data_IF_776501743763
#
_entry.id   IF_776501743763
#
_cell.length_a   1.000
_cell.length_b   1.000
_cell.length_c   1.000
_cell.angle_alpha   90.00
_cell.angle_beta   90.00
_cell.angle_gamma   90.00
#
_symmetry.space_group_name_H-M   'P 1'
#
loop_
_entity.id
_entity.type
_entity.pdbx_description
1 polymer ?
#
# COMPACT_ATOMS: atom_id res chain seq x y z
N UNK A 1 14.70 -23.11 4.77
CA UNK A 1 14.37 -21.30 4.58
C UNK A 1 14.30 -21.22 3.17
N UNK A 2 12.99 -21.27 2.59
CA UNK A 2 12.34 -20.78 0.60
C UNK A 2 12.69 -19.25 0.73
N UNK A 3 13.40 -18.47 -0.66
CA UNK A 3 13.46 -17.67 -1.04
C UNK A 3 12.17 -17.55 -1.86
N UNK A 4 11.03 -16.90 -1.85
CA UNK A 4 9.82 -16.70 -2.96
C UNK A 4 10.26 -15.82 -3.84
N UNK A 5 10.27 -16.40 -5.22
CA UNK A 5 10.81 -15.23 -6.29
C UNK A 5 9.37 -14.89 -7.35
N UNK A 6 8.82 -13.61 -7.42
CA UNK A 6 7.84 -13.42 -8.04
C UNK A 6 7.70 -12.40 -8.78
N UNK A 7 7.39 -12.69 -10.62
CA UNK A 7 7.48 -11.09 -11.18
C UNK A 7 6.08 -10.26 -11.14
N UNK A 8 5.94 -9.01 -10.93
CA UNK A 8 5.19 -8.48 -10.72
C UNK A 8 4.66 -7.99 -12.13
N UNK A 9 3.50 -7.26 -12.23
CA UNK A 9 2.30 -6.54 -13.11
C UNK A 9 3.19 -5.45 -13.46
N UNK A 10 3.38 -5.19 -14.97
CA UNK A 10 4.10 -4.22 -15.48
C UNK A 10 3.09 -3.60 -16.24
N UNK A 11 2.13 -2.43 -15.85
CA UNK A 11 1.55 -1.50 -16.05
C UNK A 11 2.25 0.20 -17.23
N UNK A 12 2.94 0.21 -16.82
CA UNK A 12 3.85 1.43 -17.46
C UNK A 12 5.27 1.11 -17.82
N UNK A 13 6.09 0.20 -17.57
CA UNK A 13 7.21 0.06 -17.35
C UNK A 13 7.77 -1.53 -18.81
N UNK A 14 8.79 -0.69 -18.95
CA UNK A 14 9.59 -1.63 -20.01
C UNK A 14 10.35 -2.88 -19.19
N UNK A 15 10.50 -2.54 -17.62
CA UNK A 15 10.84 -3.60 -16.80
C UNK A 15 9.94 -4.27 -15.88
N UNK A 16 10.31 -5.73 -16.04
CA UNK A 16 9.17 -6.37 -15.02
C UNK A 16 9.81 -6.42 -13.30
N UNK A 17 8.91 -5.81 -12.79
CA UNK A 17 9.91 -5.78 -11.27
C UNK A 17 9.83 -7.05 -10.51
N UNK A 18 10.89 -7.55 -9.74
CA UNK A 18 11.13 -8.90 -9.34
C UNK A 18 10.71 -9.23 -7.53
N UNK A 19 9.59 -9.44 -6.95
CA UNK A 19 9.46 -9.71 -5.60
C UNK A 19 10.18 -10.70 -5.34
N UNK A 20 11.57 -10.71 -4.30
CA UNK A 20 11.77 -11.78 -3.49
C UNK A 20 11.11 -11.66 -1.70
N UNK A 21 10.60 -12.94 -1.85
CA UNK A 21 9.94 -12.93 -0.19
C UNK A 21 10.77 -14.13 0.47
N UNK A 22 11.48 -13.65 1.90
CA UNK A 22 12.33 -14.27 2.24
C UNK A 22 11.89 -14.69 3.44
N UNK A 23 10.63 -14.98 3.81
CA UNK A 23 10.48 -15.35 5.15
C UNK A 23 10.08 -14.22 6.23
N UNK A 24 9.52 -13.41 6.31
CA UNK A 24 9.35 -11.94 6.98
C UNK A 24 9.63 -11.74 8.09
N UNK A 25 10.72 -11.06 8.82
CA UNK A 25 11.38 -10.48 9.40
C UNK A 25 10.33 -9.25 10.09
N UNK A 26 9.31 -9.76 11.20
CA UNK A 26 8.51 -9.21 11.21
C UNK A 26 8.48 -7.82 12.35
N UNK A 27 8.74 -6.64 11.88
CA UNK A 27 9.48 -5.60 12.92
C UNK A 27 8.39 -5.48 13.62
N UNK A 28 7.47 -6.07 14.24
CA UNK A 28 6.04 -5.73 14.95
C UNK A 28 5.22 -4.78 13.77
N UNK A 29 3.92 -3.65 14.50
CA UNK A 29 3.09 -3.48 14.64
C UNK A 29 3.54 -1.92 13.58
N UNK A 30 3.22 -2.06 12.54
CA UNK A 30 3.38 -0.58 11.56
C UNK A 30 3.02 0.89 12.68
N UNK A 31 3.98 1.48 13.19
CA UNK A 31 3.74 2.83 13.38
C UNK A 31 2.60 3.71 12.65
N UNK A 32 1.68 4.35 13.50
CA UNK A 32 1.14 5.35 12.79
C UNK A 32 1.44 6.28 12.31
N UNK A 33 1.48 6.33 10.64
CA UNK A 33 1.58 7.46 9.02
C UNK A 33 0.79 8.42 9.53
N UNK A 34 1.68 9.45 9.14
CA UNK A 34 0.48 10.51 8.55
C UNK A 34 1.03 10.99 7.19
N UNK A 35 0.19 11.12 6.32
CA UNK A 35 0.91 11.47 5.13
C UNK A 35 0.40 13.11 4.95
N UNK A 36 1.57 14.09 4.57
CA UNK A 36 1.15 15.03 3.87
C UNK A 36 -0.24 15.55 2.81
N UNK A 37 0.26 14.60 1.65
CA UNK A 37 -0.69 14.72 1.08
C UNK A 37 -2.25 14.49 1.75
N UNK A 38 -2.97 13.92 2.42
CA UNK A 38 -4.07 13.91 3.44
C UNK A 38 -4.45 15.34 3.56
N UNK A 39 -3.79 16.56 3.88
CA UNK A 39 -4.11 17.54 3.77
C UNK A 39 -4.75 18.17 2.60
N UNK A 40 -4.40 17.94 1.51
CA UNK A 40 -4.80 18.36 0.48
C UNK A 40 -6.45 17.52 0.16
N UNK A 41 -6.77 16.86 0.56
CA UNK A 41 -7.68 16.18 0.92
C UNK A 41 -8.84 17.13 1.14
N UNK A 42 -9.64 17.64 0.28
CA UNK A 42 -11.00 18.29 0.59
C UNK A 42 -11.53 17.89 2.07
N UNK A 43 -12.09 19.08 2.95
CA UNK A 43 -12.72 18.85 4.07
C UNK A 43 -11.78 18.18 5.02
N UNK A 44 -10.51 17.79 4.81
CA UNK A 44 -9.99 17.19 6.35
C UNK A 44 -9.87 18.49 7.61
N UNK A 45 -9.29 19.37 7.26
CA UNK A 45 -8.71 20.30 8.04
C UNK A 45 -10.06 20.48 8.77
N UNK A 46 -10.97 20.86 8.14
CA UNK A 46 -12.89 20.96 8.60
C UNK A 46 -12.83 19.76 9.92
N UNK A 47 -12.63 18.59 9.21
CA UNK A 47 -13.38 17.74 10.28
C UNK A 47 -12.20 16.93 11.48
N UNK A 48 -10.97 17.57 11.43
CA UNK A 48 -9.76 17.69 12.12
C UNK A 48 -10.15 18.12 13.15
N UNK A 49 -10.67 19.90 12.61
CA UNK A 49 -10.92 20.80 13.87
C UNK A 49 -12.56 20.70 14.53
N UNK A 50 -13.18 20.00 13.60
CA UNK A 50 -14.69 19.45 14.28
C UNK A 50 -14.37 18.69 15.34
N UNK A 51 -13.73 17.45 14.69
CA UNK A 51 -13.32 16.57 16.27
C UNK A 51 -12.82 16.96 17.19
N UNK A 52 -11.95 17.98 17.24
CA UNK A 52 -11.14 18.21 18.46
C UNK A 52 -11.84 19.17 19.36
N UNK A 53 -12.86 20.25 18.79
CA UNK A 53 -13.55 21.02 19.40
C UNK A 53 -14.47 19.99 20.16
N UNK A 54 -15.46 18.90 19.48
CA UNK A 54 -16.03 18.10 20.07
C UNK A 54 -15.54 16.86 21.26
N UNK A 55 -14.11 16.93 21.20
CA UNK A 55 -13.28 16.30 22.43
C UNK A 55 -13.64 17.09 23.63
N UNK A 56 -14.00 17.06 24.89
CA UNK A 56 -14.56 17.17 26.23
C UNK A 56 -14.10 16.35 26.87
N UNK A 57 -12.92 16.39 27.63
CA UNK A 57 -12.73 16.21 28.83
C UNK A 57 -12.19 16.65 30.28
N UNK A 58 -12.66 16.42 31.56
CA UNK A 58 -12.58 16.72 32.57
C UNK A 58 -11.15 15.92 33.63
N UNK A 59 -10.08 16.50 33.01
CA UNK A 59 -8.69 15.77 33.81
C UNK A 59 -7.83 17.43 34.15
N UNK A 60 -6.63 16.94 34.36
CA UNK A 60 -5.52 17.47 33.45
C UNK A 60 -4.83 17.68 32.15
N UNK A 61 -4.97 19.04 32.09
CA UNK A 61 -4.57 19.34 30.98
C UNK A 61 -3.50 18.93 30.15
N UNK A 62 -2.32 17.70 30.55
CA UNK A 62 -1.35 17.13 29.92
C UNK A 62 -2.48 15.60 29.77
N UNK A 63 -3.42 15.31 30.66
CA UNK A 63 -3.68 13.89 30.52
C UNK A 63 -5.04 14.62 28.96
N UNK A 64 -5.94 16.03 29.01
CA UNK A 64 -6.36 15.80 28.25
C UNK A 64 -5.93 15.71 26.65
N UNK A 65 -4.67 16.10 26.96
CA UNK A 65 -3.77 16.66 25.69
C UNK A 65 -3.61 15.06 24.97
N UNK A 66 -2.96 14.28 25.94
CA UNK A 66 -2.78 13.15 25.47
C UNK A 66 -3.69 12.01 25.14
N UNK A 67 -5.16 12.89 25.49
CA UNK A 67 -6.11 11.87 25.23
C UNK A 67 -7.01 12.27 23.66
N UNK A 68 -6.65 13.60 23.90
CA UNK A 68 -7.51 14.33 22.22
C UNK A 68 -6.29 13.88 20.91
N UNK A 69 -4.90 13.80 21.37
CA UNK A 69 -4.19 12.84 20.53
C UNK A 69 -4.43 11.43 20.45
N UNK A 70 -5.14 10.86 20.89
CA UNK A 70 -5.01 9.64 20.73
C UNK A 70 -6.54 9.36 20.50
N UNK A 71 -7.34 10.02 20.48
CA UNK A 71 -8.86 9.81 19.94
C UNK A 71 -8.55 10.52 18.12
N UNK A 72 -8.27 11.52 18.26
CA UNK A 72 -7.69 12.38 17.00
C UNK A 72 -7.05 11.44 15.89
N UNK A 73 -5.73 10.51 16.53
CA UNK A 73 -5.15 9.10 15.51
C UNK A 73 -6.07 8.38 15.55
N UNK A 74 -7.06 7.91 16.05
CA UNK A 74 -7.86 6.54 15.79
C UNK A 74 -9.26 7.31 15.05
N UNK A 75 -9.77 8.45 14.84
CA UNK A 75 -10.13 8.85 13.96
C UNK A 75 -9.96 9.39 12.01
N UNK A 76 -8.53 9.48 12.83
CA UNK A 76 -7.91 9.73 11.44
C UNK A 76 -7.21 8.48 10.81
N UNK A 77 -7.32 7.07 11.34
CA UNK A 77 -7.32 6.00 10.83
C UNK A 77 -8.57 5.42 10.46
N UNK A 78 -9.50 5.69 11.13
CA UNK A 78 -11.11 5.68 10.33
C UNK A 78 -10.92 6.62 9.49
N UNK A 79 -10.99 7.46 8.93
CA UNK A 79 -11.52 8.37 8.07
C UNK A 79 -10.19 7.62 6.55
N UNK A 80 -8.83 7.32 7.12
CA UNK A 80 -8.13 6.82 5.80
C UNK A 80 -8.65 5.10 5.35
N UNK A 81 -9.03 4.69 6.31
CA UNK A 81 -9.50 3.50 5.92
C UNK A 81 -10.67 3.41 5.09
N UNK A 82 -11.83 4.54 5.15
CA UNK A 82 -12.73 4.69 4.73
C UNK A 82 -13.05 5.20 3.14
N UNK A 83 -11.84 6.46 3.22
CA UNK A 83 -11.74 6.95 1.99
C UNK A 83 -10.69 6.32 0.99
N UNK A 84 -9.08 6.67 2.04
CA UNK A 84 -8.27 6.38 0.71
C UNK A 84 -8.09 4.30 0.76
N UNK A 85 -8.71 3.12 1.41
CA UNK A 85 -8.90 2.27 1.33
C UNK A 85 -9.82 1.77 0.01
N UNK A 86 -10.85 2.98 -0.51
CA UNK A 86 -11.53 2.96 -1.57
C UNK A 86 -10.79 3.10 -2.80
N UNK A 87 -9.71 4.16 -2.82
CA UNK A 87 -8.80 4.52 -3.77
C UNK A 87 -7.68 3.20 -4.01
N UNK A 88 -7.50 2.30 -2.85
CA UNK A 88 -6.49 1.30 -2.88
C UNK A 88 -7.14 0.24 -3.84
N UNK A 89 -8.29 0.48 -3.23
CA UNK A 89 -8.62 -0.90 -3.72
C UNK A 89 -9.50 -0.93 -5.40
N UNK A 90 -9.66 0.57 -5.75
CA UNK A 90 -10.18 0.75 -6.77
C UNK A 90 -8.32 0.37 -8.03
N UNK A 91 -7.38 1.16 -7.47
CA UNK A 91 -6.05 0.61 -8.30
C UNK A 91 -5.40 -0.62 -8.06
N UNK A 92 -6.12 -1.46 -6.88
CA UNK A 92 -5.78 -2.88 -7.08
C UNK A 92 -6.52 -3.57 -8.27
N UNK A 93 -8.24 -3.26 -8.68
CA UNK A 93 -9.09 -3.61 -9.30
C UNK A 93 -8.38 -3.14 -10.84
N UNK A 94 -8.23 -1.91 -11.01
CA UNK A 94 -7.57 -1.42 -12.28
C UNK A 94 -5.93 -2.40 -12.97
N UNK A 95 -5.70 -2.75 -11.90
CA UNK A 95 -4.23 -3.69 -12.13
C UNK A 95 -4.47 -5.07 -12.33
N UNK A 96 -5.70 -5.92 -12.05
CA UNK A 96 -6.11 -7.14 -12.43
C UNK A 96 -6.30 -6.74 -13.17
N UNK A 97 -6.97 -5.89 -13.86
CA UNK A 97 -7.79 -6.11 -15.32
C UNK A 97 -6.96 -5.54 -16.29
N UNK A 98 -5.70 -4.46 -16.35
CA UNK A 98 -4.24 -4.92 -16.87
C UNK A 98 -3.78 -6.24 -17.31
N UNK A 99 -3.67 -7.00 -15.97
CA UNK A 99 -3.03 -8.36 -15.95
C UNK A 99 -3.96 -9.21 -17.25
N UNK A 100 -5.13 -9.45 -16.90
CA UNK A 100 -5.86 -10.03 -17.36
C UNK A 100 -6.22 -9.37 -19.28
N UNK A 101 -5.89 -8.44 -19.53
CA UNK A 101 -5.46 -7.79 -20.77
C UNK A 101 -4.32 -8.41 -21.40
N UNK A 102 -3.14 -8.19 -20.52
CA UNK A 102 -1.51 -8.48 -21.05
C UNK A 102 -1.79 -10.47 -21.06
N UNK A 103 -2.47 -10.86 -20.33
CA UNK A 103 -2.67 -12.87 -20.63
C UNK A 103 -2.99 -12.83 -21.67
N UNK A 104 -4.39 -12.23 -22.29
CA UNK A 104 -4.94 -11.90 -23.64
C UNK A 104 -4.09 -11.87 -24.45
N UNK A 105 -3.08 -10.75 -24.54
CA UNK A 105 -2.16 -10.56 -25.53
C UNK A 105 -1.31 -11.27 -26.12
N UNK A 106 -0.74 -11.64 -24.72
CA UNK A 106 0.57 -12.65 -24.68
C UNK A 106 0.36 -13.91 -24.99
N UNK A 107 -0.38 -14.29 -25.62
CA UNK A 107 -1.21 -15.87 -25.60
C UNK A 107 -0.47 -15.97 -27.51
N UNK A 108 -0.05 -14.75 -27.73
CA UNK A 108 0.67 -15.20 -29.40
C UNK A 108 2.36 -14.60 -29.79
N UNK A 109 2.67 -14.72 -28.37
CA UNK A 109 4.39 -13.94 -28.46
C UNK A 109 4.53 -15.09 -27.56
N UNK A 110 5.09 -16.53 -27.39
CA UNK A 110 5.52 -17.21 -26.94
C UNK A 110 7.12 -17.51 -27.83
N UNK A 111 8.37 -16.80 -27.37
CA UNK A 111 9.34 -17.17 -28.23
C UNK A 111 9.96 -17.82 -27.13
N UNK A 112 9.88 -19.43 -27.07
CA UNK A 112 10.86 -20.10 -26.29
C UNK A 112 12.51 -19.51 -26.24
N UNK A 113 12.68 -19.55 -25.65
CA UNK A 113 14.81 -19.07 -25.12
C UNK A 113 14.94 -21.07 -24.81
N UNK A 114 15.07 -21.62 -25.52
CA UNK A 114 15.44 -22.76 -25.54
C UNK A 114 17.35 -22.58 -25.08
N UNK A 115 17.77 -22.43 -23.91
CA UNK A 115 19.49 -21.72 -23.67
C UNK A 115 19.70 -23.66 -23.72
N UNK A 116 20.44 -23.61 -24.31
CA UNK A 116 21.04 -25.10 -24.70
C UNK A 116 22.28 -24.92 -24.27
N UNK A 117 22.50 -25.13 -23.01
CA UNK A 117 24.12 -25.61 -22.39
C UNK A 117 24.86 -26.21 -23.07
N UNK A 118 25.82 -25.76 -23.94
CA UNK A 118 27.12 -26.49 -24.75
C UNK A 118 28.14 -26.65 -23.74
N UNK A 119 28.32 -28.10 -23.16
CA UNK A 119 29.71 -27.79 -22.37
C UNK A 119 30.96 -28.26 -23.08
N UNK A 120 32.04 -27.27 -22.63
CA UNK A 120 33.25 -27.34 -23.68
C UNK A 120 33.69 -28.75 -23.42
N UNK A 121 34.30 -28.90 -24.73
CA UNK A 121 35.32 -30.06 -24.77
C UNK A 121 36.56 -29.05 -24.39
N UNK A 122 37.61 -29.59 -23.02
CA UNK A 122 38.45 -30.41 -23.80
C UNK A 122 39.12 -30.89 -21.96
#
# INVERSE_FOLDING_TARGET
MGVIQRALSKPTSDHTPVLLDGGGVSWGPSPFRFELSWLEEPNLIDLIESWWKEMQFDSNPGYIMWRKLKELKDKLKEWRSKHLGRLDNKGVDLLKEIEAIDVKEGGDGSHRVETEVKSPRN
#
